data_IF_802129944871
#
_entry.id   IF_802129944871
#
_cell.length_a   1.000
_cell.length_b   1.000
_cell.length_c   1.000
_cell.angle_alpha   90.00
_cell.angle_beta   90.00
_cell.angle_gamma   90.00
#
_symmetry.space_group_name_H-M   'P 1'
#
loop_
_entity.id
_entity.type
_entity.pdbx_description
1 polymer ?
#
# COMPACT_ATOMS: atom_id res chain seq x y z
N UNK A 1 12.60 -17.75 -0.44
CA UNK A 1 13.64 -19.08 -0.77
C UNK A 1 14.29 -19.86 0.76
N UNK A 2 14.53 -18.44 1.38
CA UNK A 2 15.61 -19.14 2.63
C UNK A 2 14.71 -19.46 3.88
N UNK A 3 13.44 -18.62 3.98
CA UNK A 3 12.28 -19.02 4.69
C UNK A 3 12.09 -20.65 4.65
N UNK A 4 11.38 -20.82 3.67
CA UNK A 4 10.92 -21.90 3.44
C UNK A 4 12.06 -23.09 3.52
N UNK A 5 13.53 -22.83 3.52
CA UNK A 5 14.49 -23.93 3.80
C UNK A 5 14.61 -23.89 5.24
N UNK A 6 14.30 -22.90 6.13
CA UNK A 6 14.29 -22.61 7.40
C UNK A 6 13.48 -23.45 8.10
N UNK A 7 11.86 -22.94 7.98
CA UNK A 7 10.70 -24.40 8.28
C UNK A 7 10.43 -25.89 7.56
N UNK A 8 11.37 -26.18 6.48
CA UNK A 8 10.96 -27.20 5.51
C UNK A 8 11.86 -28.32 5.63
N UNK A 9 13.27 -28.38 6.24
CA UNK A 9 14.94 -28.17 5.77
C UNK A 9 14.69 -29.46 4.74
N UNK A 10 13.83 -30.33 4.85
CA UNK A 10 14.20 -31.16 3.30
C UNK A 10 13.47 -30.85 1.85
N UNK A 11 13.11 -29.72 1.91
CA UNK A 11 11.96 -29.53 0.73
C UNK A 11 13.15 -29.05 -0.63
N UNK A 12 12.71 -29.80 -1.74
CA UNK A 12 12.96 -29.32 -3.08
C UNK A 12 12.45 -27.93 -3.52
N UNK A 13 13.35 -27.00 -4.15
CA UNK A 13 12.51 -25.75 -4.55
C UNK A 13 13.06 -25.60 -5.98
N UNK A 14 11.91 -25.21 -6.44
CA UNK A 14 12.13 -25.24 -8.15
C UNK A 14 12.15 -23.71 -8.04
N UNK A 15 12.64 -22.57 -8.53
CA UNK A 15 12.54 -21.45 -8.94
C UNK A 15 12.22 -20.92 -10.44
N UNK A 16 10.84 -20.12 -10.48
CA UNK A 16 10.19 -19.69 -11.49
C UNK A 16 10.45 -18.67 -11.92
N UNK A 17 10.94 -17.53 -12.70
CA UNK A 17 11.49 -16.16 -12.97
C UNK A 17 12.36 -15.97 -12.84
N UNK A 18 12.39 -14.45 -12.86
CA UNK A 18 13.75 -13.87 -12.52
C UNK A 18 14.80 -13.53 -13.48
N UNK A 19 14.76 -14.05 -14.90
CA UNK A 19 15.81 -14.64 -15.68
C UNK A 19 16.41 -15.71 -15.43
N UNK A 20 15.71 -16.89 -14.43
CA UNK A 20 15.70 -18.50 -14.63
C UNK A 20 15.29 -18.99 -15.60
N UNK A 21 15.79 -19.60 -17.29
CA UNK A 21 15.09 -20.44 -17.86
C UNK A 21 15.40 -21.58 -17.57
N UNK A 22 16.10 -22.23 -16.83
CA UNK A 22 16.84 -23.51 -16.84
C UNK A 22 14.90 -24.76 -16.44
N UNK A 23 13.68 -23.55 -15.20
CA UNK A 23 12.88 -24.45 -15.07
C UNK A 23 11.65 -24.61 -16.36
N UNK A 24 11.89 -24.43 -17.47
CA UNK A 24 11.55 -24.70 -18.66
C UNK A 24 11.31 -26.29 -18.86
N UNK A 25 12.21 -26.80 -19.07
CA UNK A 25 12.85 -27.77 -18.82
C UNK A 25 12.49 -29.01 -17.99
N UNK A 26 12.44 -28.42 -16.69
CA UNK A 26 12.51 -28.91 -15.52
C UNK A 26 11.17 -29.27 -14.75
N UNK A 27 10.09 -28.18 -15.36
CA UNK A 27 9.03 -28.12 -14.42
C UNK A 27 8.30 -29.20 -14.49
N UNK A 28 7.84 -29.87 -15.36
CA UNK A 28 6.65 -31.44 -16.30
C UNK A 28 7.89 -32.27 -15.14
N UNK A 29 8.76 -32.75 -14.63
CA UNK A 29 9.80 -33.51 -14.96
C UNK A 29 9.95 -33.67 -12.54
N UNK A 30 9.86 -32.25 -12.30
CA UNK A 30 10.12 -31.90 -10.82
C UNK A 30 8.71 -32.20 -10.29
N UNK A 31 7.16 -31.50 -10.89
CA UNK A 31 6.28 -31.47 -10.53
C UNK A 31 5.60 -33.11 -10.60
N UNK A 32 5.94 -33.97 -11.56
CA UNK A 32 5.75 -35.59 -11.74
C UNK A 32 5.73 -36.60 -10.53
N UNK A 33 4.51 -36.99 -10.11
CA UNK A 33 4.39 -38.22 -9.25
C UNK A 33 4.93 -39.36 -9.26
N UNK A 34 5.38 -40.29 -10.41
CA UNK A 34 6.58 -40.88 -10.71
C UNK A 34 7.64 -40.31 -10.15
N UNK A 35 8.26 -39.44 -9.83
CA UNK A 35 9.31 -39.17 -9.13
C UNK A 35 9.07 -39.23 -7.62
N UNK A 36 8.13 -39.67 -7.14
CA UNK A 36 7.57 -39.61 -5.97
C UNK A 36 8.89 -39.39 -4.37
N UNK A 37 9.72 -38.53 -4.41
CA UNK A 37 10.35 -38.34 -3.50
C UNK A 37 10.02 -38.04 -1.97
N UNK A 38 10.72 -38.41 -1.10
CA UNK A 38 10.49 -38.73 -0.22
C UNK A 38 10.74 -37.53 0.78
N UNK A 39 10.85 -36.46 -0.19
CA UNK A 39 11.23 -35.19 0.41
C UNK A 39 10.04 -34.10 -0.68
N UNK A 40 8.96 -33.06 0.41
CA UNK A 40 8.22 -32.08 -0.06
C UNK A 40 8.53 -31.61 -1.44
N UNK A 41 8.13 -30.88 -2.29
CA UNK A 41 8.29 -30.05 -3.19
C UNK A 41 7.70 -28.98 -3.44
N UNK A 42 8.03 -27.67 -4.08
CA UNK A 42 8.02 -26.73 -3.87
C UNK A 42 8.24 -26.36 -5.27
N UNK A 43 7.28 -25.54 -6.30
CA UNK A 43 7.51 -24.43 -7.17
C UNK A 43 7.40 -23.14 -6.85
N UNK A 44 8.39 -22.05 -6.73
CA UNK A 44 8.30 -20.74 -6.16
C UNK A 44 8.21 -20.19 -7.39
N UNK A 45 7.12 -19.98 -7.99
CA UNK A 45 6.68 -18.82 -9.13
C UNK A 45 6.58 -17.41 -8.92
N UNK A 46 7.23 -16.34 -9.90
CA UNK A 46 7.03 -15.26 -9.83
C UNK A 46 5.13 -15.05 -10.87
N UNK A 47 4.42 -14.10 -10.37
CA UNK A 47 3.33 -14.19 -11.03
C UNK A 47 2.97 -13.63 -12.54
N UNK A 48 4.03 -12.99 -12.82
CA UNK A 48 4.45 -12.69 -14.32
C UNK A 48 4.77 -14.30 -15.36
N UNK A 49 5.64 -15.06 -14.77
CA UNK A 49 5.43 -16.51 -15.03
C UNK A 49 4.74 -17.09 -15.04
N UNK A 50 4.23 -17.31 -13.60
CA UNK A 50 3.02 -18.55 -13.92
C UNK A 50 1.74 -18.36 -13.95
N UNK A 51 1.44 -17.29 -14.39
CA UNK A 51 0.21 -16.61 -15.52
C UNK A 51 0.61 -17.13 -17.03
N UNK A 52 1.47 -17.68 -17.36
CA UNK A 52 1.51 -17.68 -18.96
C UNK A 52 0.85 -19.34 -18.74
N UNK A 53 0.28 -19.58 -20.06
CA UNK A 53 -0.29 -20.85 -20.98
C UNK A 53 0.59 -21.90 -20.78
N UNK A 54 2.30 -21.75 -21.28
CA UNK A 54 3.19 -22.21 -21.21
C UNK A 54 4.02 -23.00 -19.84
N UNK A 55 3.32 -21.89 -18.73
CA UNK A 55 3.90 -22.68 -17.20
C UNK A 55 2.60 -23.88 -17.10
N UNK A 56 1.38 -23.38 -16.81
CA UNK A 56 0.37 -23.59 -16.78
C UNK A 56 0.21 -25.17 -17.17
N UNK A 57 0.53 -25.49 -19.00
CA UNK A 57 0.51 -26.37 -19.28
C UNK A 57 1.75 -27.54 -19.26
N UNK A 58 2.63 -27.07 -18.68
CA UNK A 58 3.98 -27.96 -18.27
C UNK A 58 3.72 -28.14 -16.46
N UNK A 59 3.05 -27.77 -15.76
CA UNK A 59 2.50 -28.01 -14.46
C UNK A 59 2.02 -29.05 -14.27
N UNK A 60 2.21 -30.64 -13.44
CA UNK A 60 1.67 -31.33 -13.24
C UNK A 60 0.65 -30.81 -12.01
N UNK A 61 -0.69 -31.16 -12.31
CA UNK A 61 -1.73 -30.34 -11.19
C UNK A 61 -2.35 -31.40 -10.71
N UNK A 62 -1.60 -32.59 -10.29
CA UNK A 62 -2.49 -33.71 -9.84
C UNK A 62 -1.61 -33.79 -7.81
N UNK A 63 -2.27 -33.71 -6.99
CA UNK A 63 -2.54 -33.45 -5.55
C UNK A 63 -1.52 -32.19 -5.44
N UNK A 64 -2.04 -31.25 -6.11
CA UNK A 64 -1.49 -29.89 -6.09
C UNK A 64 -2.07 -29.23 -4.75
N UNK A 65 -1.37 -28.35 -4.22
CA UNK A 65 -1.53 -27.41 -3.41
C UNK A 65 -0.87 -26.02 -3.69
N UNK A 66 -2.30 -25.26 -4.24
CA UNK A 66 -1.99 -23.64 -4.89
C UNK A 66 -1.72 -22.72 -3.92
N UNK A 67 -0.81 -22.24 -3.22
CA UNK A 67 -0.62 -20.92 -2.44
C UNK A 67 -0.17 -20.00 -2.92
N UNK A 68 -1.30 -18.42 -3.19
CA UNK A 68 -1.14 -17.48 -3.60
C UNK A 68 -0.98 -15.97 -2.44
N UNK A 69 0.14 -15.54 -2.16
CA UNK A 69 0.38 -14.55 -1.76
C UNK A 69 0.24 -13.08 -2.70
N UNK A 70 -0.39 -12.08 -2.13
CA UNK A 70 -1.21 -10.83 -2.26
C UNK A 70 -2.26 -11.48 -3.50
N UNK A 71 -2.87 -12.65 -2.93
CA UNK A 71 -4.35 -12.99 -4.26
C UNK A 71 -4.87 -12.14 -4.74
N UNK A 72 -5.48 -11.08 -4.51
CA UNK A 72 -6.30 -9.77 -5.04
C UNK A 72 -5.50 -9.23 -6.28
N UNK A 73 -4.20 -9.74 -6.48
CA UNK A 73 -3.11 -9.63 -7.73
C UNK A 73 -3.36 -10.35 -8.72
N UNK A 74 -4.11 -11.66 -8.81
CA UNK A 74 -4.53 -12.60 -9.73
C UNK A 74 -5.88 -12.00 -10.30
N UNK A 75 -6.68 -11.35 -9.59
CA UNK A 75 -8.09 -10.87 -10.03
C UNK A 75 -7.90 -9.61 -11.27
N UNK A 76 -6.83 -9.31 -11.38
CA UNK A 76 -6.20 -8.26 -12.94
C UNK A 76 -6.97 -8.85 -13.82
N UNK A 77 -7.17 -8.75 -15.15
CA UNK A 77 -7.13 -9.03 -16.37
C UNK A 77 -5.68 -9.74 -16.98
N UNK A 78 -4.86 -9.16 -16.77
CA UNK A 78 -3.47 -9.91 -16.77
C UNK A 78 -3.41 -10.69 -16.34
N UNK A 79 -3.52 -11.33 -15.00
CA UNK A 79 -2.93 -12.47 -14.64
C UNK A 79 -4.10 -13.31 -13.95
N UNK A 80 -5.29 -12.77 -14.94
CA UNK A 80 -6.60 -14.26 -14.55
C UNK A 80 -6.34 -15.68 -15.24
N UNK A 81 -5.22 -15.93 -16.14
CA UNK A 81 -4.86 -16.83 -16.96
C UNK A 81 -4.77 -18.01 -15.84
N UNK A 82 -4.02 -17.02 -14.82
CA UNK A 82 -3.63 -18.76 -13.39
C UNK A 82 -4.97 -19.34 -12.89
N UNK A 83 -6.34 -18.76 -13.07
CA UNK A 83 -7.30 -19.94 -12.82
C UNK A 83 -7.54 -20.57 -13.45
N UNK A 84 -6.71 -20.86 -14.33
CA UNK A 84 -6.91 -22.54 -14.96
C UNK A 84 -6.20 -23.33 -14.07
N UNK A 85 -5.38 -22.99 -13.67
CA UNK A 85 -4.61 -24.05 -12.54
C UNK A 85 -5.43 -24.55 -11.64
N UNK A 86 -5.82 -26.28 -11.50
CA UNK A 86 -6.39 -26.70 -11.51
C UNK A 86 -5.88 -27.69 -10.48
N UNK A 87 -6.06 -27.01 -8.77
CA UNK A 87 -5.49 -27.31 -7.98
C UNK A 87 -6.20 -28.27 -6.60
N UNK A 88 -5.89 -29.06 -6.25
CA UNK A 88 -7.05 -30.03 -5.24
C UNK A 88 -6.59 -29.37 -4.12
N UNK A 89 -5.84 -28.20 -3.79
CA UNK A 89 -6.08 -27.56 -2.37
C UNK A 89 -5.58 -25.96 -2.61
N UNK A 90 -6.37 -25.09 -2.46
CA UNK A 90 -6.21 -23.49 -2.67
C UNK A 90 -6.02 -22.79 -1.82
N UNK A 91 -5.24 -21.65 -1.46
CA UNK A 91 -4.79 -20.62 0.03
C UNK A 91 -4.46 -19.45 -0.54
N UNK A 92 -5.54 -18.50 -0.82
CA UNK A 92 -5.48 -17.04 -1.31
C UNK A 92 -5.10 -16.35 0.56
N UNK A 93 -3.67 -15.58 -0.11
CA UNK A 93 -3.64 -14.54 1.54
C UNK A 93 -3.42 -12.93 0.97
N UNK A 94 -3.92 -12.24 1.56
CA UNK A 94 -4.06 -10.79 1.25
C UNK A 94 -4.99 -10.29 2.99
N UNK A 95 -4.33 -9.03 3.07
CA UNK A 95 -5.06 -8.31 3.64
C UNK A 95 -6.13 -7.64 3.22
N UNK A 96 -6.67 -7.25 1.68
CA UNK A 96 -7.68 -6.95 1.40
C UNK A 96 -8.01 -7.47 -0.06
N UNK A 97 -8.56 -9.01 0.19
CA UNK A 97 -8.86 -9.99 -0.94
C UNK A 97 -9.58 -8.57 -2.09
N UNK A 98 -10.69 -8.05 -1.56
CA UNK A 98 -11.58 -7.05 -2.21
C UNK A 98 -10.68 -6.35 -3.07
N UNK A 99 -10.77 -5.92 -4.68
CA UNK A 99 -10.23 -5.24 -5.75
C UNK A 99 -11.31 -3.49 -5.37
N UNK A 100 -10.23 -3.09 -5.19
CA UNK A 100 -10.59 -1.90 -5.57
C UNK A 100 -11.08 -1.23 -6.57
N UNK A 101 -12.46 -0.81 -6.86
CA UNK A 101 -13.27 -0.69 -8.36
C UNK A 101 -12.72 -1.99 -9.37
N UNK A 102 -12.57 -2.77 -8.83
CA UNK A 102 -13.04 -4.10 -9.61
C UNK A 102 -13.69 -5.07 -9.43
N UNK A 103 -14.85 -5.32 -9.43
CA UNK A 103 -15.95 -6.66 -8.81
C UNK A 103 -15.49 -7.61 -9.76
N UNK A 104 -15.56 -7.48 -10.96
CA UNK A 104 -15.34 -8.43 -11.82
C UNK A 104 -14.10 -9.29 -11.47
N UNK A 105 -12.59 -8.64 -11.15
CA UNK A 105 -11.65 -9.37 -10.49
C UNK A 105 -11.71 -9.77 -9.52
N UNK A 106 -12.19 -8.91 -8.71
CA UNK A 106 -12.70 -9.87 -6.55
C UNK A 106 -13.35 -10.57 -6.95
N UNK A 107 -14.48 -10.81 -8.05
CA UNK A 107 -15.81 -11.94 -8.42
C UNK A 107 -14.58 -13.50 -8.79
N UNK A 108 -13.79 -12.90 -9.79
CA UNK A 108 -13.07 -14.18 -10.10
C UNK A 108 -12.21 -14.74 -9.10
N UNK A 109 -11.39 -14.05 -8.16
CA UNK A 109 -10.88 -14.71 -7.10
C UNK A 109 -11.69 -15.52 -6.44
N UNK A 110 -13.17 -14.90 -5.62
CA UNK A 110 -14.18 -15.64 -4.69
C UNK A 110 -14.20 -16.49 -5.62
N UNK A 111 -14.51 -16.92 -6.78
CA UNK A 111 -15.15 -17.82 -7.33
C UNK A 111 -14.13 -19.17 -7.48
N UNK A 112 -12.51 -18.49 -7.53
CA UNK A 112 -11.43 -19.81 -7.70
C UNK A 112 -11.39 -20.25 -6.09
N UNK A 113 -11.43 -19.36 -5.46
CA UNK A 113 -11.19 -19.63 -3.91
C UNK A 113 -11.87 -20.57 -3.06
N UNK A 114 -13.16 -20.13 -3.56
CA UNK A 114 -14.47 -20.26 -2.78
C UNK A 114 -15.16 -19.27 -1.95
N UNK A 115 -14.47 -19.13 -1.02
CA UNK A 115 -14.72 -18.57 0.41
C UNK A 115 -13.58 -17.70 1.20
N UNK A 116 -13.66 -17.02 2.05
CA UNK A 116 -13.29 -16.24 2.79
C UNK A 116 -13.16 -17.20 4.35
N UNK A 117 -11.85 -17.73 4.60
CA UNK A 117 -11.89 -18.44 5.81
C UNK A 117 -12.54 -17.41 7.18
N UNK A 118 -12.88 -17.98 8.06
CA UNK A 118 -13.52 -17.30 9.54
C UNK A 118 -13.02 -17.62 10.18
N UNK A 119 -12.15 -16.91 11.30
CA UNK A 119 -12.73 -15.59 11.08
C UNK A 119 -12.24 -14.71 10.88
N UNK A 120 -12.48 -13.59 10.49
CA UNK A 120 -11.54 -12.67 9.78
C UNK A 120 -10.76 -11.75 10.82
N UNK A 121 -9.22 -11.92 10.34
CA UNK A 121 -8.18 -11.37 11.43
C UNK A 121 -8.07 -9.94 11.13
N UNK A 122 -8.44 -9.10 11.75
CA UNK A 122 -8.50 -7.50 12.11
C UNK A 122 -6.85 -7.02 12.47
N UNK A 123 -6.47 -5.90 12.33
CA UNK A 123 -5.70 -5.30 12.81
C UNK A 123 -5.58 -5.61 14.23
N UNK A 124 -6.96 -4.83 14.94
CA UNK A 124 -6.99 -4.94 16.32
C UNK A 124 -6.83 -6.70 17.00
N UNK A 125 -7.18 -7.53 16.07
CA UNK A 125 -6.95 -9.35 16.48
C UNK A 125 -5.50 -9.20 16.94
N UNK A 126 -4.55 -8.54 15.95
CA UNK A 126 -2.95 -8.13 15.75
C UNK A 126 -2.34 -8.25 16.77
N UNK A 127 -2.88 -6.34 16.82
CA UNK A 127 -2.76 -5.29 17.81
C UNK A 127 -1.58 -5.85 19.64
N UNK A 128 -0.65 -5.71 20.21
CA UNK A 128 -0.69 -6.94 21.34
C UNK A 128 0.60 -7.75 21.03
N UNK A 129 -0.13 -8.52 20.26
CA UNK A 129 0.12 -10.11 19.41
C UNK A 129 1.59 -9.68 18.76
N UNK A 130 1.31 -9.92 17.28
CA UNK A 130 1.91 -9.59 15.86
C UNK A 130 2.24 -8.32 15.77
N UNK A 131 1.63 -7.49 16.03
CA UNK A 131 1.48 -5.87 15.67
C UNK A 131 1.64 -5.15 17.40
N UNK A 132 2.72 -3.99 17.57
CA UNK A 132 2.78 -3.09 18.52
C UNK A 132 1.26 -2.30 18.31
N UNK A 133 1.11 -1.68 19.43
CA UNK A 133 -0.16 -0.43 19.44
C UNK A 133 0.51 1.01 19.18
N UNK A 134 0.21 1.80 18.77
CA UNK A 134 0.88 3.28 17.74
C UNK A 134 -0.28 4.44 18.54
N UNK A 135 0.61 5.10 18.32
CA UNK A 135 0.11 6.69 18.22
C UNK A 135 0.09 7.28 16.81
N UNK A 136 -1.04 7.69 16.41
CA UNK A 136 -1.47 8.61 14.95
C UNK A 136 -1.94 9.65 15.10
N UNK A 137 -1.04 10.51 14.45
CA UNK A 137 -1.29 11.82 14.59
C UNK A 137 -1.25 12.65 12.78
N UNK A 138 -2.59 13.79 12.96
CA UNK A 138 -2.44 14.10 11.73
C UNK A 138 -2.59 15.46 11.50
N UNK A 139 -1.92 15.72 10.62
CA UNK A 139 -1.28 17.27 10.76
C UNK A 139 -2.01 18.23 9.10
N UNK A 140 -2.84 19.00 9.15
CA UNK A 140 -3.29 19.91 7.64
C UNK A 140 -2.20 20.39 6.72
N UNK A 141 -2.84 20.11 6.03
CA UNK A 141 -1.73 21.03 4.61
C UNK A 141 -2.46 21.65 4.01
N UNK A 142 -2.54 22.90 3.29
CA UNK A 142 -3.14 23.63 2.41
C UNK A 142 -2.96 23.47 1.64
N UNK A 143 -3.81 23.34 0.22
CA UNK A 143 -3.25 23.66 -1.23
C UNK A 143 -3.02 25.00 -1.32
N UNK A 144 -2.03 25.44 -2.25
CA UNK A 144 -2.28 27.21 -2.84
C UNK A 144 -3.28 27.62 -3.73
N UNK A 145 -3.53 28.25 -3.90
CA UNK A 145 -4.81 29.26 -4.74
C UNK A 145 -4.63 28.48 -6.10
N UNK A 146 -2.92 28.07 -6.93
CA UNK A 146 -2.92 27.54 -7.82
C UNK A 146 -3.15 26.37 -7.89
N UNK A 147 -2.82 25.68 -6.90
CA UNK A 147 -2.93 23.58 -6.62
C UNK A 147 -4.83 23.97 -7.03
N UNK A 148 -5.23 24.60 -6.33
CA UNK A 148 -6.64 24.32 -6.17
C UNK A 148 -7.42 24.83 -7.32
N UNK A 149 -7.15 25.79 -8.32
CA UNK A 149 -7.13 26.08 -9.59
C UNK A 149 -7.28 24.70 -10.67
N UNK A 150 -5.98 24.30 -10.40
CA UNK A 150 -5.29 22.89 -11.19
C UNK A 150 -6.42 21.61 -10.67
N UNK A 151 -6.72 21.56 -9.25
CA UNK A 151 -7.47 20.30 -8.90
C UNK A 151 -9.14 20.49 -9.62
N UNK A 152 -9.43 22.15 -9.54
CA UNK A 152 -11.22 22.03 -10.03
C UNK A 152 -11.16 22.08 -11.67
N UNK A 153 -10.08 22.59 -11.93
CA UNK A 153 -9.82 22.18 -14.22
C UNK A 153 -9.35 20.77 -14.70
N UNK A 154 -8.71 20.05 -13.33
CA UNK A 154 -8.34 18.36 -13.46
C UNK A 154 -9.88 17.90 -13.20
N UNK A 155 -11.11 18.19 -12.10
CA UNK A 155 -11.93 17.46 -11.83
C UNK A 155 -13.09 18.01 -12.89
N UNK A 156 -13.31 19.03 -13.66
CA UNK A 156 -14.13 19.13 -14.75
C UNK A 156 -13.66 18.37 -16.22
N UNK A 157 -12.45 17.95 -16.08
CA UNK A 157 -11.97 17.34 -17.61
C UNK A 157 -12.54 15.99 -16.92
N UNK A 158 -12.57 15.31 -15.75
CA UNK A 158 -12.68 13.90 -15.16
C UNK A 158 -13.93 13.80 -15.74
N UNK A 159 -15.19 14.68 -14.98
CA UNK A 159 -16.53 14.97 -15.73
C UNK A 159 -16.64 14.88 -16.79
N UNK A 160 -16.06 15.23 -17.94
CA UNK A 160 -16.06 15.50 -19.01
C UNK A 160 -16.37 14.60 -19.64
N UNK A 161 -14.64 13.04 -19.16
CA UNK A 161 -14.34 11.95 -19.90
C UNK A 161 -15.35 11.58 -19.42
N UNK A 162 -15.97 11.50 -17.96
CA UNK A 162 -17.23 9.99 -17.49
C UNK A 162 -18.20 10.55 -18.33
N UNK A 163 -18.75 11.64 -18.56
CA UNK A 163 -19.71 11.73 -19.30
C UNK A 163 -19.89 11.13 -20.82
N UNK A 164 -18.74 11.83 -21.51
CA UNK A 164 -18.61 11.35 -23.10
C UNK A 164 -18.21 9.75 -22.62
N UNK A 165 -17.74 8.95 -22.16
CA UNK A 165 -17.73 7.49 -22.03
C UNK A 165 -18.81 6.78 -22.02
N UNK A 166 -19.78 7.58 -21.59
CA UNK A 166 -21.29 6.55 -20.76
C UNK A 166 -21.02 6.05 -19.75
N UNK A 167 -20.48 6.83 -18.81
CA UNK A 167 -20.47 6.70 -17.52
C UNK A 167 -19.08 4.91 -17.42
N UNK A 168 -18.70 4.87 -18.21
CA UNK A 168 -17.87 3.66 -18.20
C UNK A 168 -16.63 4.07 -17.39
N UNK A 169 -15.64 3.43 -17.06
CA UNK A 169 -14.04 3.51 -17.32
C UNK A 169 -13.36 3.47 -18.20
N UNK A 170 -12.63 4.05 -18.40
CA UNK A 170 -11.52 3.99 -19.54
C UNK A 170 -10.42 4.29 -19.23
N UNK A 171 -9.41 3.91 -20.18
CA UNK A 171 -7.81 4.36 -19.63
C UNK A 171 -7.43 5.60 -19.39
N UNK A 172 -8.05 6.06 -20.43
CA UNK A 172 -8.26 7.73 -20.31
C UNK A 172 -8.66 8.45 -18.98
N UNK A 173 -10.11 8.28 -18.41
CA UNK A 173 -10.53 8.50 -17.35
C UNK A 173 -9.45 8.06 -16.12
N UNK A 174 -9.01 7.06 -15.74
CA UNK A 174 -8.45 6.62 -14.71
C UNK A 174 -6.99 7.15 -15.25
N UNK A 175 -6.41 7.62 -16.24
CA UNK A 175 -4.99 8.60 -16.00
C UNK A 175 -5.34 9.87 -15.76
N UNK A 176 -6.81 10.66 -15.98
CA UNK A 176 -7.18 11.73 -15.25
C UNK A 176 -6.96 12.03 -14.12
N UNK A 177 -7.87 10.60 -13.29
CA UNK A 177 -8.02 10.90 -11.93
C UNK A 177 -6.56 10.53 -10.92
N UNK A 178 -5.75 10.21 -11.63
CA UNK A 178 -4.20 10.13 -11.17
C UNK A 178 -3.62 11.02 -11.55
N UNK A 179 -3.40 12.07 -12.57
CA UNK A 179 -3.24 13.02 -12.48
C UNK A 179 -3.58 14.32 -11.39
N UNK A 180 -5.04 14.40 -11.01
CA UNK A 180 -5.71 14.86 -10.33
C UNK A 180 -4.86 14.47 -9.06
N UNK A 181 -5.08 12.89 -8.58
CA UNK A 181 -4.45 12.81 -7.09
C UNK A 181 -2.72 13.66 -6.95
N UNK A 182 -2.14 13.07 -7.88
CA UNK A 182 -0.63 13.69 -7.42
C UNK A 182 -0.46 15.20 -7.03
N UNK A 183 -1.39 15.98 -7.63
CA UNK A 183 -2.14 17.43 -7.09
C UNK A 183 -1.92 17.38 -5.62
N UNK A 184 -2.51 16.90 -5.20
CA UNK A 184 -2.64 16.59 -3.55
C UNK A 184 -1.68 15.85 -2.82
N UNK A 185 -0.96 15.05 -4.00
CA UNK A 185 0.41 14.12 -2.74
C UNK A 185 1.34 15.20 -2.87
N UNK A 186 1.78 16.20 -4.39
CA UNK A 186 2.60 17.18 -4.13
C UNK A 186 2.78 18.39 -4.33
N UNK A 187 1.33 18.74 -2.74
CA UNK A 187 1.03 20.10 -2.66
C UNK A 187 2.16 20.49 -1.91
N UNK A 188 2.69 21.79 -2.19
CA UNK A 188 3.95 22.71 -1.80
C UNK A 188 4.20 22.76 -0.06
N UNK A 189 3.23 23.05 0.18
CA UNK A 189 2.93 22.91 1.78
C UNK A 189 3.44 21.44 2.09
N UNK A 190 3.26 20.32 1.57
CA UNK A 190 3.88 19.13 2.40
C UNK A 190 5.15 19.11 2.57
N UNK A 191 5.67 20.23 1.74
CA UNK A 191 7.40 19.67 1.84
C UNK A 191 7.83 20.47 3.59
N UNK A 192 7.35 21.82 3.67
CA UNK A 192 7.94 22.19 4.56
C UNK A 192 7.08 22.06 5.96
N UNK A 193 6.15 21.30 5.99
CA UNK A 193 5.49 20.42 7.11
C UNK A 193 6.34 19.40 7.51
N UNK A 194 6.27 18.80 6.37
CA UNK A 194 7.17 17.18 6.87
C UNK A 194 8.38 17.65 7.82
N UNK A 195 9.58 18.87 7.08
CA UNK A 195 10.67 19.16 7.81
C UNK A 195 10.47 19.46 9.02
N UNK A 196 9.25 20.23 9.62
CA UNK A 196 9.21 21.09 10.63
C UNK A 196 8.78 19.61 12.06
N UNK A 197 7.77 18.99 11.12
CA UNK A 197 7.44 17.40 11.76
C UNK A 197 8.75 16.80 12.31
N UNK A 198 9.91 16.77 11.60
CA UNK A 198 11.45 16.01 11.88
C UNK A 198 11.63 16.88 12.82
N UNK A 199 11.63 18.14 12.60
CA UNK A 199 12.79 18.48 13.39
C UNK A 199 12.30 18.88 15.50
N UNK A 200 10.82 18.72 15.16
CA UNK A 200 10.47 18.69 16.32
C UNK A 200 10.16 17.33 16.83
N UNK A 201 10.12 16.07 15.96
CA UNK A 201 10.37 14.79 16.89
C UNK A 201 11.43 13.63 16.92
N UNK A 202 12.13 14.01 15.33
CA UNK A 202 13.21 13.32 15.35
C UNK A 202 14.40 13.15 16.24
N UNK A 203 14.91 12.02 16.84
CA UNK A 203 15.85 11.79 18.10
C UNK A 203 16.73 11.21 17.13
N UNK A 204 18.13 11.13 17.30
CA UNK A 204 18.99 10.60 16.73
C UNK A 204 19.07 8.86 17.29
N UNK A 205 19.41 7.93 16.59
CA UNK A 205 19.04 6.62 16.62
C UNK A 205 17.46 6.14 16.61
N UNK A 206 16.80 6.82 16.57
CA UNK A 206 15.17 6.81 16.11
C UNK A 206 15.20 5.91 14.86
N UNK A 207 13.87 5.10 14.53
CA UNK A 207 14.26 4.47 12.64
C UNK A 207 12.73 5.02 12.38
N UNK A 208 12.83 6.51 11.35
CA UNK A 208 11.89 6.97 10.59
C UNK A 208 11.88 6.37 9.62
N UNK A 209 10.83 5.84 9.15
CA UNK A 209 10.09 6.13 7.47
C UNK A 209 9.33 6.91 6.49
N UNK A 210 10.01 7.94 5.56
CA UNK A 210 9.31 8.53 5.14
C UNK A 210 8.42 8.53 3.65
N UNK A 211 7.15 8.14 3.42
CA UNK A 211 6.28 7.72 2.19
C UNK A 211 6.33 8.90 1.26
N UNK A 212 7.24 9.15 0.28
CA UNK A 212 7.03 10.18 -0.67
C UNK A 212 5.94 9.42 -2.09
N UNK A 213 5.69 10.55 -2.34
CA UNK A 213 5.46 9.77 -3.86
C UNK A 213 6.33 9.69 -5.36
N UNK A 214 7.19 10.13 -5.56
CA UNK A 214 8.22 10.02 -6.56
C UNK A 214 9.30 11.08 -6.39
N UNK A 215 10.15 10.11 -6.97
CA UNK A 215 11.52 11.01 -7.12
C UNK A 215 12.07 12.59 -6.69
N UNK A 216 11.61 13.20 -7.56
CA UNK A 216 11.28 14.70 -7.55
C UNK A 216 11.24 14.85 -6.11
N UNK A 217 10.08 14.56 -5.68
CA UNK A 217 9.36 15.40 -4.09
C UNK A 217 10.27 14.52 -3.28
N UNK A 218 10.92 13.33 -3.09
CA UNK A 218 11.74 12.51 -2.48
C UNK A 218 13.12 13.47 -2.31
N UNK A 219 13.71 14.06 -3.53
CA UNK A 219 15.04 14.74 -3.53
C UNK A 219 14.18 16.25 -3.00
N UNK A 220 13.41 17.31 -3.29
CA UNK A 220 13.28 18.46 -2.91
C UNK A 220 12.82 18.26 -1.19
N UNK A 221 12.30 16.93 -0.94
CA UNK A 221 12.67 16.79 0.98
C UNK A 221 13.52 16.66 1.12
N UNK A 222 14.43 15.56 0.76
CA UNK A 222 15.61 15.36 0.89
C UNK A 222 16.66 16.71 1.23
N UNK A 223 17.12 17.21 -0.01
CA UNK A 223 17.50 18.84 0.54
C UNK A 223 16.81 19.90 1.33
N UNK A 224 15.49 19.78 1.97
CA UNK A 224 15.08 20.84 2.43
C UNK A 224 15.48 20.06 4.26
N UNK A 225 15.68 18.52 4.22
CA UNK A 225 16.09 18.14 5.62
C UNK A 225 17.73 18.74 5.81
N UNK A 226 18.52 18.60 4.76
CA UNK A 226 19.86 18.89 5.11
C UNK A 226 20.05 19.98 4.71
N UNK A 227 19.37 21.17 4.49
CA UNK A 227 19.60 22.46 5.00
C UNK A 227 19.24 22.96 6.65
N UNK A 228 18.58 22.13 7.07
CA UNK A 228 18.27 21.96 8.64
C UNK A 228 19.15 21.18 9.34
N UNK A 229 20.28 20.74 8.78
CA UNK A 229 21.39 19.69 9.25
C UNK A 229 20.85 18.16 9.80
N UNK A 230 19.70 17.98 8.61
CA UNK A 230 18.94 16.53 9.63
C UNK A 230 19.30 15.39 8.07
N UNK A 231 20.35 14.81 8.29
CA UNK A 231 20.75 13.48 7.36
C UNK A 231 19.48 12.43 6.59
N UNK A 232 18.96 12.23 5.57
CA UNK A 232 18.27 11.39 5.21
C UNK A 232 19.08 10.17 4.45
N UNK A 233 18.57 8.97 4.49
CA UNK A 233 18.72 8.14 3.54
C UNK A 233 17.66 7.73 2.17
N UNK A 234 17.82 7.34 1.40
CA UNK A 234 16.89 7.17 -0.05
C UNK A 234 16.86 5.92 0.07
N UNK A 235 15.31 5.42 -0.55
CA UNK A 235 15.52 3.98 -0.56
C UNK A 235 13.96 3.85 -1.70
N UNK A 236 14.58 2.70 -3.22
CA UNK A 236 13.54 2.92 -4.08
C UNK A 236 13.97 1.97 -5.04
N UNK A 237 12.95 1.04 -5.64
CA UNK A 237 13.24 0.19 -6.59
C UNK A 237 14.33 0.35 -7.70
N UNK A 238 14.39 1.31 -8.36
CA UNK A 238 15.40 1.79 -9.17
C UNK A 238 16.71 1.57 -8.95
N UNK A 239 16.92 1.69 -7.20
CA UNK A 239 18.35 1.87 -6.97
C UNK A 239 19.11 0.38 -7.08
N UNK A 240 20.25 0.24 -7.25
CA UNK A 240 21.44 -0.68 -7.62
C UNK A 240 21.02 -1.56 -5.99
N UNK A 241 20.69 -3.05 -6.01
CA UNK A 241 20.24 -3.57 -5.37
C UNK A 241 21.83 -3.89 -3.86
N UNK A 242 23.18 -3.28 -3.97
CA UNK A 242 23.70 -3.08 -3.33
C UNK A 242 23.80 -2.12 -2.35
N UNK A 243 23.45 -0.79 -3.32
CA UNK A 243 23.15 0.35 -2.20
C UNK A 243 21.55 -0.10 -1.65
N UNK A 244 20.66 -1.04 -1.64
CA UNK A 244 19.67 -0.75 -1.31
C UNK A 244 20.18 -2.10 0.09
N UNK A 245 20.93 -2.86 -0.05
CA UNK A 245 21.10 -3.56 0.84
C UNK A 245 22.18 -2.57 2.19
N UNK A 246 22.66 -1.89 1.54
CA UNK A 246 23.86 -1.20 2.86
C UNK A 246 22.65 0.24 2.98
N UNK A 247 21.58 0.53 2.07
CA UNK A 247 20.99 1.45 3.36
C UNK A 247 20.18 0.72 4.39
N UNK A 248 19.85 -0.63 4.00
CA UNK A 248 19.13 -1.30 5.16
C UNK A 248 20.14 -1.55 5.96
N UNK A 249 21.07 -2.27 6.30
CA UNK A 249 22.07 -2.57 7.13
C UNK A 249 22.21 -1.40 7.74
N UNK A 250 22.81 -0.02 7.29
CA UNK A 250 23.15 0.97 8.11
C UNK A 250 21.54 1.64 9.03
N UNK A 251 20.43 1.60 8.35
CA UNK A 251 19.18 1.46 9.02
C UNK A 251 19.16 0.80 10.13
N UNK A 252 19.34 -0.33 10.01
CA UNK A 252 19.28 -1.26 11.07
C UNK A 252 20.04 -1.41 12.19
N UNK A 253 21.47 -1.10 12.05
CA UNK A 253 22.83 -0.89 13.06
C UNK A 253 22.23 0.75 13.79
N UNK A 254 21.94 1.32 12.79
CA UNK A 254 22.11 2.77 13.17
C UNK A 254 21.04 3.91 13.67
N UNK A 255 19.72 3.33 13.01
CA UNK A 255 18.69 4.27 12.82
C UNK A 255 19.01 5.15 11.97
N UNK A 256 18.04 5.98 11.75
CA UNK A 256 18.42 7.43 10.80
C UNK A 256 16.93 7.88 10.03
N UNK A 257 16.64 8.11 9.33
CA UNK A 257 15.46 8.40 8.30
C UNK A 257 15.57 7.86 6.60
N UNK A 258 14.98 7.07 6.64
CA UNK A 258 14.63 6.55 5.26
C UNK A 258 13.54 7.05 4.52
N UNK A 259 13.82 7.94 3.13
CA UNK A 259 12.89 8.40 2.39
C UNK A 259 12.65 7.21 1.41
N UNK A 260 11.33 6.64 1.21
CA UNK A 260 10.56 5.92 0.45
C UNK A 260 9.71 6.31 -1.05
N UNK A 261 9.57 5.86 -1.86
CA UNK A 261 8.68 5.66 -2.50
C UNK A 261 8.27 4.47 -3.45
N UNK A 262 6.89 4.02 -2.91
CA UNK A 262 5.92 2.57 -2.94
C UNK A 262 6.85 0.93 -2.55
N UNK A 263 8.01 1.18 -3.13
CA UNK A 263 8.97 0.63 -2.56
C UNK A 263 8.69 -0.19 -1.41
N UNK A 264 8.36 0.16 -0.36
CA UNK A 264 8.11 -0.47 1.14
C UNK A 264 6.55 -0.74 1.10
N UNK A 265 5.72 -0.88 0.30
CA UNK A 265 4.02 -0.81 -0.13
C UNK A 265 4.59 -2.52 0.08
N UNK A 266 5.29 -3.04 -0.49
CA UNK A 266 5.36 -5.01 -0.98
C UNK A 266 6.88 -5.54 -0.76
N UNK A 267 6.83 -7.02 -0.50
CA UNK A 267 8.11 -7.85 -0.48
C UNK A 267 9.56 -7.26 0.34
N UNK A 268 9.10 -6.39 0.59
CA UNK A 268 11.17 -5.98 1.34
C UNK A 268 10.54 -6.05 2.81
N UNK A 269 11.31 -7.16 3.54
CA UNK A 269 11.78 -7.05 4.87
C UNK A 269 12.61 -5.59 5.22
N UNK A 270 12.15 -4.59 6.40
CA UNK A 270 12.14 -3.93 6.84
C UNK A 270 12.62 -3.88 7.94
N UNK A 271 14.31 -3.38 8.45
CA UNK A 271 14.12 -2.98 10.40
C UNK A 271 13.16 -3.09 11.02
N UNK A 272 13.16 -2.95 11.85
CA UNK A 272 12.07 -2.11 12.93
C UNK A 272 12.07 -0.55 12.59
N UNK A 273 10.56 -0.30 12.47
CA UNK A 273 10.52 1.46 11.96
C UNK A 273 9.69 1.37 13.19
N UNK A 274 10.50 2.58 13.82
CA UNK A 274 9.38 2.92 15.39
C UNK A 274 8.96 3.99 15.06
N UNK A 275 9.24 5.28 13.88
CA UNK A 275 8.42 6.17 13.94
C UNK A 275 7.87 5.85 12.01
N UNK A 276 6.66 6.53 11.37
CA UNK A 276 6.30 6.98 9.85
C UNK A 276 5.92 8.13 9.90
N UNK A 277 5.87 9.00 8.79
CA UNK A 277 5.59 10.22 8.41
C UNK A 277 5.01 9.60 6.43
N UNK A 278 3.77 10.24 6.87
CA UNK A 278 3.09 10.14 5.33
C UNK A 278 3.14 11.18 4.60
N UNK A 279 3.95 11.25 3.81
CA UNK A 279 3.66 12.53 2.64
C UNK A 279 2.94 12.67 1.46
N UNK A 280 3.17 11.69 1.00
CA UNK A 280 1.84 10.75 -0.01
C UNK A 280 1.51 9.91 0.55
N UNK A 281 0.29 9.58 0.14
CA UNK A 281 -0.91 8.71 0.65
C UNK A 281 -1.71 8.76 -0.42
N UNK A 282 -2.07 7.33 -1.36
CA UNK A 282 -3.28 7.06 -2.26
C UNK A 282 -4.55 6.65 -1.39
N UNK A 283 -5.34 7.27 -2.08
CA UNK A 283 -7.14 6.69 -1.67
C UNK A 283 -6.98 5.60 -1.58
N UNK A 284 -6.20 4.19 -1.93
CA UNK A 284 -6.67 3.12 -2.51
C UNK A 284 -6.51 2.34 -0.55
N UNK A 285 -7.18 2.23 -0.11
CA UNK A 285 -7.25 1.34 1.54
C UNK A 285 -6.00 0.17 1.40
N UNK A 286 -5.85 -0.54 0.48
CA UNK A 286 -4.89 -1.23 0.78
C UNK A 286 -3.16 -0.76 0.62
N UNK A 287 -2.78 0.30 -0.12
CA UNK A 287 -1.81 0.59 0.32
C UNK A 287 -1.32 1.27 1.64
N UNK A 288 -2.27 1.94 2.47
CA UNK A 288 -1.90 2.36 3.48
C UNK A 288 -2.58 1.30 4.74
N UNK A 289 -2.78 0.17 3.73
CA UNK A 289 -3.31 -0.92 5.17
C UNK A 289 -1.41 -1.71 5.39
N UNK A 290 -1.08 -1.91 4.11
CA UNK A 290 0.15 -2.58 3.74
C UNK A 290 1.03 -1.40 4.96
N UNK A 291 1.42 -0.16 4.58
CA UNK A 291 2.47 0.72 5.32
C UNK A 291 2.17 0.78 6.69
N UNK A 292 0.96 0.51 7.08
CA UNK A 292 0.59 0.52 8.68
C UNK A 292 0.71 -0.47 8.91
N UNK A 293 0.73 -1.88 8.06
CA UNK A 293 1.45 -3.65 9.49
C UNK A 293 2.53 -3.42 9.21
N UNK A 294 3.32 -2.79 8.17
CA UNK A 294 4.80 -2.91 8.37
C UNK A 294 5.69 -1.82 9.27
N UNK A 295 4.87 -0.50 9.78
CA UNK A 295 5.23 0.21 10.61
C UNK A 295 4.71 -0.57 12.14
N UNK A 296 4.20 -0.79 12.23
CA UNK A 296 3.18 -1.36 13.40
C UNK A 296 4.16 -2.91 13.45
N UNK A 297 4.73 -4.17 12.80
CA UNK A 297 5.33 -4.87 13.15
C UNK A 297 6.41 -5.12 14.60
N UNK A 298 6.23 -6.02 15.32
CA UNK A 298 6.89 -6.20 16.67
C UNK A 298 8.14 -6.54 16.22
N UNK A 299 9.06 -5.80 16.75
CA UNK A 299 10.52 -6.25 17.47
C UNK A 299 11.06 -6.56 18.93
N UNK A 300 12.03 -6.88 19.04
CA UNK A 300 12.22 -6.88 20.35
C UNK A 300 12.38 -5.85 21.27
N UNK A 301 12.74 -5.20 21.13
CA UNK A 301 12.59 -3.45 21.74
C UNK A 301 11.83 -2.58 21.54
N UNK A 302 10.58 -2.62 20.45
CA UNK A 302 9.93 -1.68 20.04
C UNK A 302 8.56 -2.36 21.21
N UNK A 303 8.18 -1.24 21.77
CA UNK A 303 7.04 -1.01 22.39
C UNK A 303 5.80 -0.44 21.91
N UNK A 304 5.82 0.58 20.92
CA UNK A 304 5.09 1.06 20.42
C UNK A 304 5.54 2.02 19.12
N UNK A 305 4.51 2.28 17.80
CA UNK A 305 4.94 3.00 16.81
C UNK A 305 4.21 4.43 16.78
N UNK A 306 4.82 5.19 16.07
CA UNK A 306 4.09 6.38 15.97
C UNK A 306 3.74 6.90 14.43
N UNK A 307 2.95 7.14 13.96
CA UNK A 307 2.61 7.78 12.50
C UNK A 307 2.12 9.33 12.63
N UNK A 308 2.72 9.76 11.80
CA UNK A 308 2.34 11.37 11.53
C UNK A 308 1.90 11.20 9.91
N UNK A 309 0.86 11.90 9.50
CA UNK A 309 -0.32 11.97 8.66
C UNK A 309 -0.30 13.25 7.93
N UNK A 310 0.11 13.61 6.81
CA UNK A 310 -0.28 14.73 5.92
C UNK A 310 -1.74 14.68 5.26
N UNK A 311 -2.62 15.45 5.65
CA UNK A 311 -3.53 15.60 5.34
C UNK A 311 -3.82 16.85 4.10
N UNK A 312 -4.03 16.83 3.26
CA UNK A 312 -4.43 18.06 2.04
C UNK A 312 -5.78 18.49 2.34
N UNK A 313 -5.63 19.93 2.92
CA UNK A 313 -7.35 20.89 2.52
C UNK A 313 -7.37 21.62 1.89
N UNK A 314 -8.11 22.25 1.58
CA UNK A 314 -8.57 23.71 0.21
C UNK A 314 -7.87 24.65 0.96
N UNK A 315 -7.39 26.11 0.95
CA UNK A 315 -7.47 27.17 1.46
C UNK A 315 -9.39 27.18 1.78
N UNK A 316 -9.21 27.94 3.49
CA UNK A 316 -10.74 28.39 3.80
C UNK A 316 -11.47 29.24 2.51
N UNK A 317 -10.82 30.00 2.22
CA UNK A 317 -11.94 30.54 0.71
C UNK A 317 -12.74 29.80 -0.05
N UNK A 318 -12.24 28.56 -0.47
CA UNK A 318 -12.44 27.99 -1.37
C UNK A 318 -13.10 26.33 -1.41
N UNK A 319 -13.80 26.96 -0.09
CA UNK A 319 -14.31 25.44 0.61
C UNK A 319 -15.70 24.56 -0.20
N UNK A 320 -16.01 25.28 -1.43
CA UNK A 320 -17.58 25.10 -2.28
C UNK A 320 -17.08 23.83 -2.73
N UNK A 321 -15.99 24.15 -3.82
CA UNK A 321 -15.32 23.34 -5.05
C UNK A 321 -14.44 22.13 -4.75
N UNK A 322 -13.89 22.07 -3.72
CA UNK A 322 -12.73 21.18 -2.91
C UNK A 322 -13.32 20.17 -1.73
N UNK A 323 -14.56 20.36 -1.35
CA UNK A 323 -15.14 19.40 -0.61
C UNK A 323 -14.53 17.96 -0.45
N UNK A 324 -14.78 17.67 -1.55
CA UNK A 324 -14.82 15.95 -1.69
C UNK A 324 -13.43 15.56 -1.58
N UNK A 325 -11.98 16.31 -1.85
CA UNK A 325 -10.93 16.19 -1.66
C UNK A 325 -10.49 15.85 0.26
N UNK A 326 -11.33 17.14 0.87
CA UNK A 326 -11.39 17.17 2.34
C UNK A 326 -11.83 16.10 2.60
N UNK A 327 -13.22 15.64 2.25
CA UNK A 327 -13.75 14.03 2.78
C UNK A 327 -13.43 12.95 2.93
N UNK A 328 -12.14 13.03 1.67
CA UNK A 328 -11.49 11.73 1.13
C UNK A 328 -10.07 11.70 2.12
N UNK A 329 -9.85 12.57 2.19
CA UNK A 329 -8.60 12.88 3.41
C UNK A 329 -8.91 12.56 4.54
N UNK A 330 -10.18 13.36 5.20
CA UNK A 330 -10.31 12.76 6.59
C UNK A 330 -10.74 11.49 6.59
N UNK A 331 -11.45 10.69 5.89
CA UNK A 331 -12.45 9.38 6.02
C UNK A 331 -11.03 8.25 5.74
N UNK A 332 -10.08 8.37 5.41
CA UNK A 332 -8.90 8.10 5.23
C UNK A 332 -7.65 8.24 6.49
N UNK A 333 -7.97 9.53 7.49
CA UNK A 333 -7.32 9.61 8.47
C UNK A 333 -7.94 9.00 9.70
N UNK A 334 -9.59 9.40 9.25
CA UNK A 334 -10.57 8.33 10.38
C UNK A 334 -10.20 6.49 10.63
N UNK A 335 -9.69 5.93 9.11
CA UNK A 335 -9.54 4.58 8.97
C UNK A 335 -8.21 4.43 9.78
N UNK A 336 -7.11 4.77 9.65
CA UNK A 336 -6.06 5.07 10.17
C UNK A 336 -5.86 5.26 11.81
N UNK A 337 -7.25 6.39 12.23
CA UNK A 337 -7.20 6.38 13.79
C UNK A 337 -8.20 5.87 14.60
N UNK A 338 -8.70 4.79 13.90
CA UNK A 338 -9.19 3.54 14.51
C UNK A 338 -8.22 2.46 15.03
N UNK A 339 -8.35 1.95 16.58
CA UNK A 339 -7.38 1.24 17.45
C UNK A 339 -6.22 2.21 17.38
N UNK A 340 -5.62 3.32 16.98
CA UNK A 340 -4.97 4.28 17.56
C UNK A 340 -4.58 3.94 19.73
N UNK A 341 -3.68 4.33 19.87
CA UNK A 341 -3.79 4.33 21.52
C UNK A 341 -4.44 6.09 21.90
N UNK A 342 -4.17 7.11 21.31
CA UNK A 342 -4.66 8.29 21.39
C UNK A 342 -6.11 8.94 20.19
N UNK A 343 -6.43 7.46 20.06
CA UNK A 343 -7.82 7.88 18.97
C UNK A 343 -8.71 9.00 19.38
N UNK A 344 -9.09 8.91 20.53
CA UNK A 344 -9.92 10.47 20.91
C UNK A 344 -9.38 11.91 20.84
N UNK A 345 -8.34 11.91 21.10
CA UNK A 345 -7.35 13.12 20.59
C UNK A 345 -7.56 13.43 19.52
N UNK A 346 -6.93 12.55 18.13
CA UNK A 346 -6.94 12.67 16.77
C UNK A 346 -8.79 12.53 16.86
N UNK A 347 -9.74 12.04 17.28
CA UNK A 347 -10.89 12.32 16.93
C UNK A 347 -11.14 14.00 16.68
N UNK A 348 -10.80 14.40 18.04
CA UNK A 348 -11.13 15.69 18.47
C UNK A 348 -10.71 16.79 17.11
N UNK A 349 -9.12 16.50 16.96
CA UNK A 349 -8.79 17.63 15.89
C UNK A 349 -8.98 17.39 14.17
N UNK A 350 -9.62 15.50 14.01
CA UNK A 350 -10.83 15.51 12.59
C UNK A 350 -11.68 16.11 13.19
N UNK A 351 -12.69 16.15 13.87
CA UNK A 351 -13.62 17.05 14.05
C UNK A 351 -13.70 18.08 13.70
N UNK A 352 -12.82 19.16 14.60
CA UNK A 352 -12.46 20.73 14.21
C UNK A 352 -12.74 20.93 12.88
N UNK A 353 -11.48 19.84 12.01
CA UNK A 353 -11.24 19.86 10.91
C UNK A 353 -12.75 19.76 10.02
N UNK A 354 -13.13 19.14 9.83
CA UNK A 354 -14.53 18.97 9.40
C UNK A 354 -15.84 19.84 9.38
N UNK A 355 -15.47 20.17 10.92
CA UNK A 355 -16.15 21.32 11.00
C UNK A 355 -15.87 22.84 10.56
N UNK A 356 -14.78 23.27 10.33
CA UNK A 356 -14.11 24.07 9.42
C UNK A 356 -14.27 24.04 7.99
N UNK A 357 -14.76 22.98 7.46
CA UNK A 357 -15.27 22.74 6.08
C UNK A 357 -16.66 22.36 5.60
N UNK A 358 -17.32 22.75 6.57
CA UNK A 358 -19.06 22.11 6.98
C UNK A 358 -19.14 21.24 7.04
N UNK A 359 -18.25 19.64 6.86
CA UNK A 359 -18.56 18.73 7.06
C UNK A 359 -18.72 17.79 8.07
N UNK A 360 -19.80 16.79 8.02
CA UNK A 360 -20.14 16.03 9.60
C UNK A 360 -19.72 14.95 9.27
N UNK A 361 -18.62 14.84 10.58
CA UNK A 361 -17.84 13.94 11.18
C UNK A 361 -18.43 12.84 10.75
N UNK A 362 -19.46 12.31 11.47
CA UNK A 362 -20.89 11.35 11.86
C UNK A 362 -21.01 10.55 10.26
N UNK A 363 -21.77 11.50 9.52
CA UNK A 363 -22.10 11.07 7.83
C UNK A 363 -20.91 10.74 7.02
N UNK A 364 -19.68 11.50 7.35
CA UNK A 364 -18.26 10.47 6.90
C UNK A 364 -18.14 9.09 7.52
N UNK A 365 -18.21 9.25 8.60
CA UNK A 365 -17.97 7.89 9.04
C UNK A 365 -19.24 6.62 8.65
N UNK A 366 -20.07 6.96 8.42
CA UNK A 366 -21.43 5.89 8.37
C UNK A 366 -21.15 5.59 6.59
N UNK A 367 -20.52 6.34 6.25
CA UNK A 367 -20.39 6.29 4.45
C UNK A 367 -19.37 5.16 4.57
N UNK A 368 -18.37 4.42 5.22
CA UNK A 368 -17.55 3.93 5.33
C UNK A 368 -17.05 2.71 3.82
N UNK A 369 -17.79 3.03 3.66
CA UNK A 369 -17.76 1.99 1.81
C UNK A 369 -16.76 2.59 1.22
N UNK A 370 -15.51 2.52 1.36
CA UNK A 370 -14.81 3.13 0.43
C UNK A 370 -15.36 2.93 -1.80
N UNK A 371 -16.12 2.13 -1.39
CA UNK A 371 -16.72 2.16 -2.48
C UNK A 371 -17.62 3.14 -3.31
N UNK A 372 -18.50 3.77 -2.05
CA UNK A 372 -19.34 4.73 -2.29
C UNK A 372 -18.83 5.62 -2.09
N UNK A 373 -17.70 6.45 -2.39
CA UNK A 373 -16.84 7.62 -2.23
C UNK A 373 -17.15 8.28 -3.32
N UNK A 374 -17.21 7.74 -4.56
CA UNK A 374 -17.40 8.37 -6.00
C UNK A 374 -18.43 8.74 -6.66
N UNK A 375 -19.78 7.56 -6.23
CA UNK A 375 -21.11 8.19 -6.74
C UNK A 375 -21.36 9.74 -6.23
N UNK A 376 -20.68 10.42 -4.91
CA UNK A 376 -20.99 12.23 -4.63
C UNK A 376 -19.78 12.95 -5.68
N UNK A 377 -18.58 11.98 -6.15
CA UNK A 377 -17.83 13.20 -7.39
C UNK A 377 -18.58 13.23 -8.78
N UNK A 378 -19.64 12.74 -9.24
CA UNK A 378 -20.40 12.54 -10.04
C UNK A 378 -21.72 13.71 -10.01
N UNK A 379 -22.20 14.06 -9.05
CA UNK A 379 -23.39 15.13 -9.09
C UNK A 379 -22.86 16.72 -8.32
N UNK A 380 -21.72 17.03 -8.79
CA UNK A 380 -21.71 18.56 -8.79
C UNK A 380 -20.95 19.29 -10.25
#
# INVERSE_FOLDING_TARGET
YEELKKYIPMVKILQVGQGASAWKDNLSSFTSLTNAASSPRVVLAILNTASKDNFIEKLNQENLIFVADEVHRLGSKKFRNIFKIDADYRLGLSATPERFRDEEGTKAILDYFENKLEPIYEIKDALGKALVHYDYHVHECLLSFEECEQWNDMSEKISKAWNANGQEESDGYVALLSQRAKIAKKAESKISKATSILQENYDEGQRWVVYCEEEVQMEEFRIALKEEGIDSMKFYSEMPLEAQKGTLEKFENFGGIILSIKMLDEGVDIPSIDHALIIASDQNPRQYIQRRGRVLRKSDNKQKAVIHDLIITPPSSETGKVCNLTKTEILRAINFNKNAINEMQTKNVLDKLAKKYNLDLNQIEEKDDFNNVEEDLTED
#
